data_IF_154806158462
#
_entry.id   IF_154806158462
#
_cell.length_a   1.000
_cell.length_b   1.000
_cell.length_c   1.000
_cell.angle_alpha   90.00
_cell.angle_beta   90.00
_cell.angle_gamma   90.00
#
_symmetry.space_group_name_H-M   'P 1'
#
loop_
_entity.id
_entity.type
_entity.pdbx_description
1 polymer ?
#
# COMPACT_ATOMS: atom_id res chain seq x y z
N UNK A 1 13.70 13.54 -2.64
CA UNK A 1 13.00 13.48 -1.32
C UNK A 1 13.41 12.26 -0.71
N UNK A 2 13.83 11.33 -1.10
CA UNK A 2 14.83 10.25 -0.57
C UNK A 2 16.18 10.60 -1.01
N UNK A 3 16.84 11.32 -0.67
CA UNK A 3 18.29 11.04 -0.08
C UNK A 3 18.29 10.42 0.57
N UNK A 4 19.42 9.62 0.87
CA UNK A 4 19.85 8.91 1.94
C UNK A 4 20.58 9.60 2.78
N UNK A 5 20.27 10.89 3.12
CA UNK A 5 20.45 11.81 4.18
C UNK A 5 20.60 11.82 5.95
N UNK A 6 21.31 11.93 6.46
CA UNK A 6 20.84 11.56 8.23
C UNK A 6 20.01 12.28 8.55
N UNK A 7 19.27 13.41 7.97
CA UNK A 7 18.15 13.99 8.10
C UNK A 7 16.64 13.27 7.92
N UNK A 8 16.77 12.26 6.70
CA UNK A 8 15.66 11.73 6.22
C UNK A 8 15.35 10.22 7.06
N UNK A 9 16.38 9.76 8.09
CA UNK A 9 16.64 8.54 8.62
C UNK A 9 17.08 8.30 9.97
N UNK A 10 16.25 8.45 10.33
CA UNK A 10 16.62 8.42 12.28
C UNK A 10 16.05 6.83 12.58
N UNK A 11 17.39 6.53 13.79
CA UNK A 11 18.09 5.16 14.23
C UNK A 11 16.86 4.96 15.71
N UNK A 12 16.48 3.76 15.60
CA UNK A 12 15.10 3.48 16.76
C UNK A 12 15.46 2.16 17.41
N UNK A 13 15.48 2.08 18.59
CA UNK A 13 15.47 0.81 18.82
C UNK A 13 14.00 0.13 18.92
N UNK A 14 13.86 -1.25 19.11
CA UNK A 14 12.35 -1.96 18.76
C UNK A 14 11.23 -1.24 19.27
N UNK A 15 11.88 -0.97 20.78
CA UNK A 15 10.71 -0.39 21.62
C UNK A 15 9.96 1.50 20.95
N UNK A 16 11.44 1.60 20.57
CA UNK A 16 10.40 2.96 20.18
C UNK A 16 10.60 3.02 19.02
N UNK A 17 10.55 2.41 18.07
CA UNK A 17 10.28 1.93 16.61
C UNK A 17 8.25 1.56 16.88
N UNK A 18 8.45 1.23 17.85
CA UNK A 18 6.77 0.53 18.07
C UNK A 18 6.28 1.49 18.66
N UNK A 19 6.25 2.32 19.78
CA UNK A 19 5.69 3.64 20.42
C UNK A 19 5.56 4.66 19.22
N UNK A 20 6.96 4.56 18.26
CA UNK A 20 6.32 5.91 17.28
C UNK A 20 5.58 5.48 16.31
N UNK A 21 4.98 3.76 15.95
CA UNK A 21 4.07 3.93 14.82
C UNK A 21 3.14 3.85 15.76
N UNK A 22 3.07 3.41 17.20
CA UNK A 22 1.74 3.79 17.79
C UNK A 22 0.94 5.07 17.72
N UNK A 23 1.90 5.91 18.04
CA UNK A 23 1.91 7.83 18.16
C UNK A 23 1.50 8.32 16.74
N UNK A 24 2.42 7.64 15.71
CA UNK A 24 2.19 8.13 14.32
C UNK A 24 0.36 7.67 13.17
N UNK A 25 -0.10 6.95 13.95
CA UNK A 25 -1.52 6.70 13.96
C UNK A 25 -2.68 7.97 14.11
N UNK A 26 -1.91 8.28 15.12
CA UNK A 26 -3.23 9.54 15.20
C UNK A 26 -2.77 10.64 14.20
N UNK A 27 -1.53 10.93 13.56
CA UNK A 27 -1.45 11.73 12.77
C UNK A 27 -1.92 11.12 11.01
N UNK A 28 -1.68 9.68 10.89
CA UNK A 28 -2.42 9.19 9.78
C UNK A 28 -4.25 9.32 9.54
N UNK A 29 -4.45 9.22 10.92
CA UNK A 29 -6.26 9.38 11.06
C UNK A 29 -6.14 10.77 10.60
N UNK A 30 -5.75 12.24 11.25
CA UNK A 30 -5.72 13.44 10.43
C UNK A 30 -5.80 13.85 9.78
N UNK A 31 -4.97 13.38 8.63
CA UNK A 31 -4.27 13.03 7.02
C UNK A 31 -5.18 12.52 6.67
N UNK A 32 -6.05 11.30 6.88
CA UNK A 32 -7.05 10.62 6.01
C UNK A 32 -8.24 11.37 6.21
N UNK A 33 -9.02 12.19 7.11
CA UNK A 33 -9.81 13.20 7.22
C UNK A 33 -8.87 14.27 6.60
N UNK A 34 -8.28 15.09 6.47
CA UNK A 34 -8.16 15.78 6.04
C UNK A 34 -7.60 16.56 4.67
N UNK A 35 -7.17 14.95 3.60
CA UNK A 35 -7.12 14.39 2.23
C UNK A 35 -8.09 13.91 2.04
N UNK A 36 -9.01 13.65 2.71
CA UNK A 36 -10.21 12.45 2.05
C UNK A 36 -9.63 11.28 1.73
N UNK A 37 -8.27 10.86 2.39
CA UNK A 37 -7.90 9.51 2.26
C UNK A 37 -8.15 8.34 3.08
N UNK A 38 -8.88 7.11 3.10
CA UNK A 38 -9.31 6.78 3.96
C UNK A 38 -8.08 5.96 4.23
N UNK A 39 -8.13 5.35 5.59
CA UNK A 39 -6.87 4.21 5.94
C UNK A 39 -7.71 2.89 5.58
N UNK A 40 -6.52 2.25 5.17
CA UNK A 40 -7.11 1.25 4.33
C UNK A 40 -7.48 0.06 5.90
N UNK A 41 -7.78 0.01 7.09
CA UNK A 41 -8.28 -0.10 8.48
C UNK A 41 -9.66 -0.07 8.39
N UNK A 42 -10.11 1.28 7.70
CA UNK A 42 -11.30 2.06 7.95
C UNK A 42 -12.13 1.36 7.78
N UNK A 43 -12.26 1.79 5.97
CA UNK A 43 -13.15 0.50 4.83
C UNK A 43 -12.49 -0.49 4.42
N UNK A 44 -13.40 -1.15 3.90
CA UNK A 44 -12.54 -2.57 3.24
C UNK A 44 -11.73 -1.93 1.29
N UNK A 45 -11.19 -1.52 1.60
CA UNK A 45 -10.03 -0.66 0.53
C UNK A 45 -9.16 -1.28 0.30
N UNK A 46 -9.10 -2.79 0.47
CA UNK A 46 -8.08 -3.65 0.23
C UNK A 46 -7.65 -3.16 -1.49
N UNK A 47 -6.68 -3.24 -1.50
CA UNK A 47 -5.83 -3.17 -2.88
C UNK A 47 -6.50 -4.30 -3.83
N UNK A 48 -6.36 -5.76 -3.67
CA UNK A 48 -6.39 -6.66 -4.60
C UNK A 48 -7.77 -7.48 -3.71
N UNK A 49 -9.32 -7.49 -4.50
CA UNK A 49 -10.00 -8.51 -4.45
C UNK A 49 -10.27 -10.17 -5.20
N UNK A 50 -10.61 -10.85 -4.43
CA UNK A 50 -10.86 -11.90 -4.73
C UNK A 50 -12.30 -12.78 -4.94
N UNK A 51 -12.11 -13.14 -6.45
CA UNK A 51 -13.13 -13.33 -7.62
C UNK A 51 -13.82 -14.99 -6.30
N UNK A 52 -14.99 -14.87 -6.00
CA UNK A 52 -15.49 -16.24 -5.39
C UNK A 52 -15.89 -17.84 -6.00
N UNK A 53 -16.15 -17.26 -7.31
CA UNK A 53 -16.51 -18.24 -8.10
C UNK A 53 -15.19 -18.63 -8.65
N UNK A 54 -14.27 -18.13 -9.44
CA UNK A 54 -12.89 -18.49 -9.86
C UNK A 54 -12.17 -19.09 -8.53
N UNK A 55 -12.66 -18.52 -7.22
CA UNK A 55 -11.87 -19.43 -5.92
C UNK A 55 -12.28 -20.73 -5.85
N UNK A 56 -13.99 -21.17 -5.92
CA UNK A 56 -14.26 -22.34 -5.86
C UNK A 56 -13.83 -22.96 -6.46
N UNK A 57 -13.82 -22.90 -7.72
CA UNK A 57 -13.42 -23.62 -8.86
C UNK A 57 -11.96 -24.10 -9.43
N UNK A 58 -10.88 -23.06 -8.27
CA UNK A 58 -9.53 -23.55 -8.65
C UNK A 58 -9.63 -24.28 -7.05
N UNK A 59 -10.08 -24.05 -6.44
CA UNK A 59 -10.58 -25.14 -5.26
C UNK A 59 -10.90 -26.25 -5.18
N UNK A 60 -11.66 -26.65 -5.95
CA UNK A 60 -12.52 -27.78 -6.68
C UNK A 60 -11.57 -28.91 -7.63
N UNK A 61 -10.97 -27.27 -8.70
CA UNK A 61 -9.74 -28.15 -9.53
C UNK A 61 -8.80 -29.02 -8.58
N UNK A 62 -8.24 -28.15 -7.94
CA UNK A 62 -6.96 -28.59 -7.00
C UNK A 62 -7.53 -29.90 -6.37
N UNK A 63 -8.37 -29.80 -5.60
CA UNK A 63 -9.33 -31.05 -5.02
C UNK A 63 -9.21 -32.44 -5.52
N UNK A 64 -9.87 -32.19 -6.74
CA UNK A 64 -10.05 -33.57 -7.58
C UNK A 64 -8.72 -34.07 -7.97
N UNK A 65 -7.67 -32.94 -8.39
CA UNK A 65 -6.12 -32.97 -8.86
C UNK A 65 -5.53 -34.13 -7.19
N UNK A 66 -5.40 -33.35 -6.58
CA UNK A 66 -5.30 -34.68 -5.27
C UNK A 66 -5.39 -36.22 -5.19
N UNK A 67 -4.45 -36.10 -5.89
CA UNK A 67 -4.05 -37.99 -5.69
C UNK A 67 -3.26 -39.07 -4.94
N UNK A 68 -3.91 -38.04 -3.46
CA UNK A 68 -2.59 -38.55 -2.12
C UNK A 68 -3.87 -39.84 -1.49
N UNK A 69 -2.45 -40.80 -1.24
CA UNK A 69 -3.83 -42.11 -0.83
C UNK A 69 -4.60 -41.91 0.82
N UNK A 70 -3.93 -41.18 1.59
CA UNK A 70 -4.38 -40.52 2.34
C UNK A 70 -5.71 -40.07 2.43
N UNK A 71 -6.04 -39.57 1.32
CA UNK A 71 -7.03 -38.21 1.15
C UNK A 71 -7.43 -38.75 -0.33
N UNK A 72 -8.68 -39.81 -0.30
CA UNK A 72 -9.44 -40.21 -0.80
C UNK A 72 -10.55 -39.63 -0.98
N UNK A 73 -11.09 -38.56 -1.86
CA UNK A 73 -12.63 -37.87 -1.92
C UNK A 73 -13.18 -38.85 -1.88
N UNK A 74 -14.22 -38.85 -1.29
CA UNK A 74 -15.83 -39.79 -1.15
C UNK A 74 -16.80 -39.14 -2.42
N UNK A 75 -17.38 -40.24 -3.01
CA UNK A 75 -17.55 -39.95 -4.51
C UNK A 75 -18.67 -39.20 -4.69
N UNK A 76 -19.92 -38.64 -3.87
CA UNK A 76 -20.46 -37.45 -3.41
C UNK A 76 -20.06 -36.55 -3.56
N UNK A 77 -18.74 -36.19 -2.61
CA UNK A 77 -17.84 -35.25 -2.72
C UNK A 77 -17.01 -34.70 -3.93
N UNK A 78 -16.56 -35.81 -4.67
CA UNK A 78 -16.30 -35.97 -6.09
C UNK A 78 -17.08 -34.92 -7.51
N UNK A 79 -17.89 -35.80 -7.14
CA UNK A 79 -19.19 -35.55 -8.21
C UNK A 79 -20.26 -33.77 -8.09
N UNK A 80 -19.75 -33.55 -6.60
CA UNK A 80 -19.97 -32.03 -6.35
C UNK A 80 -19.15 -31.17 -7.22
N UNK A 81 -17.86 -31.54 -6.39
CA UNK A 81 -16.66 -30.46 -7.22
C UNK A 81 -16.65 -30.43 -9.01
N UNK A 82 -16.77 -31.61 -9.50
CA UNK A 82 -17.08 -32.21 -10.90
C UNK A 82 -18.52 -30.94 -11.50
N UNK A 83 -19.58 -30.94 -10.67
CA UNK A 83 -20.50 -30.32 -11.30
C UNK A 83 -19.54 -28.67 -11.23
N UNK A 84 -19.37 -27.77 -10.42
CA UNK A 84 -19.00 -27.10 -10.14
C UNK A 84 -18.02 -26.27 -11.21
N UNK A 85 -17.14 -27.21 -11.57
CA UNK A 85 -16.41 -27.30 -12.36
C UNK A 85 -17.14 -26.64 -14.42
N UNK A 86 -18.28 -28.56 -14.19
CA UNK A 86 -18.45 -28.17 -15.74
C UNK A 86 -19.92 -27.28 -15.99
N UNK A 87 -20.32 -26.47 -14.06
CA UNK A 87 -21.06 -25.09 -14.54
C UNK A 87 -20.34 -23.94 -14.65
N UNK A 88 -18.78 -23.86 -14.91
CA UNK A 88 -18.42 -23.20 -15.35
C UNK A 88 -17.65 -22.66 -16.57
N UNK A 89 -17.81 -24.17 -17.08
CA UNK A 89 -17.19 -24.54 -18.18
C UNK A 89 -18.22 -25.84 -19.38
N UNK A 90 -19.28 -24.61 -19.89
CA UNK A 90 -20.47 -25.35 -20.63
C UNK A 90 -20.18 -26.13 -21.83
N UNK A 91 -18.82 -26.06 -22.03
CA UNK A 91 -18.50 -26.17 -23.39
C UNK A 91 -17.56 -27.94 -23.45
N UNK A 92 -17.64 -28.46 -22.08
CA UNK A 92 -17.11 -29.61 -21.62
C UNK A 92 -17.74 -30.07 -21.01
N UNK A 93 -18.08 -31.54 -22.02
CA UNK A 93 -18.97 -32.74 -21.24
C UNK A 93 -18.69 -33.29 -20.12
N UNK A 94 -17.57 -33.74 -19.52
CA UNK A 94 -16.56 -34.37 -18.62
C UNK A 94 -15.36 -33.39 -18.62
N UNK A 95 -14.86 -34.04 -17.33
CA UNK A 95 -13.75 -33.52 -16.19
C UNK A 95 -12.56 -34.28 -16.52
N UNK A 96 -11.95 -33.45 -17.40
CA UNK A 96 -10.68 -34.07 -17.78
C UNK A 96 -9.35 -33.38 -17.12
N UNK A 97 -8.48 -34.25 -16.96
CA UNK A 97 -7.20 -33.85 -16.71
C UNK A 97 -6.65 -32.38 -16.77
N UNK A 98 -6.43 -32.10 -18.23
CA UNK A 98 -6.63 -30.88 -18.70
C UNK A 98 -7.41 -29.62 -18.43
N UNK A 99 -8.59 -29.58 -17.92
CA UNK A 99 -9.64 -28.73 -17.83
C UNK A 99 -9.09 -29.17 -16.12
N UNK A 100 -8.97 -29.92 -15.15
CA UNK A 100 -8.80 -29.97 -14.32
C UNK A 100 -7.46 -28.97 -13.72
N UNK A 101 -5.97 -29.24 -14.42
CA UNK A 101 -5.21 -27.87 -14.72
C UNK A 101 -5.35 -26.76 -15.23
N UNK A 102 -5.89 -26.48 -16.29
CA UNK A 102 -6.38 -24.98 -16.16
C UNK A 102 -7.22 -24.50 -15.29
N UNK A 103 -8.39 -25.13 -14.68
CA UNK A 103 -8.81 -24.45 -13.56
C UNK A 103 -8.17 -24.72 -12.56
N UNK A 104 -7.07 -25.78 -11.82
CA UNK A 104 -6.29 -24.94 -11.15
C UNK A 104 -5.36 -23.94 -10.74
N UNK A 105 -4.98 -23.21 -12.17
CA UNK A 105 -3.94 -22.35 -12.13
C UNK A 105 -5.23 -20.96 -12.45
N UNK A 106 -6.37 -20.92 -12.50
CA UNK A 106 -6.88 -19.94 -13.02
C UNK A 106 -6.98 -18.37 -11.74
N UNK A 107 -6.65 -17.13 -12.69
CA UNK A 107 -6.45 -16.11 -11.76
C UNK A 107 -7.69 -15.89 -10.91
N UNK A 108 -7.47 -15.30 -9.44
CA UNK A 108 -8.49 -15.47 -9.04
C UNK A 108 -8.52 -13.97 -7.84
N UNK A 109 -7.11 -13.32 -8.07
CA UNK A 109 -6.65 -12.29 -7.54
C UNK A 109 -7.08 -11.23 -8.50
N UNK A 110 -7.40 -9.83 -8.36
CA UNK A 110 -7.36 -9.35 -9.33
C UNK A 110 -7.13 -7.65 -8.59
N UNK A 111 -6.38 -6.61 -9.00
CA UNK A 111 -6.89 -5.25 -8.85
C UNK A 111 -7.95 -4.94 -8.65
N UNK A 112 -8.31 -3.90 -7.54
CA UNK A 112 -9.48 -3.56 -7.10
C UNK A 112 -9.71 -2.49 -7.88
N UNK A 113 -10.87 -1.73 -8.84
CA UNK A 113 -10.11 -0.57 -9.64
C UNK A 113 -10.77 0.47 -8.70
N UNK A 114 -11.51 0.33 -7.80
CA UNK A 114 -11.91 0.64 -6.83
C UNK A 114 -11.16 1.61 -5.92
N UNK A 115 -9.61 0.82 -5.60
CA UNK A 115 -8.92 1.09 -4.49
C UNK A 115 -7.84 2.11 -4.67
N UNK A 116 -8.02 3.53 -3.53
CA UNK A 116 -7.45 4.54 -3.73
C UNK A 116 -6.31 4.20 -2.71
N UNK A 117 -5.17 4.67 -2.95
CA UNK A 117 -4.13 4.19 -2.19
C UNK A 117 -3.48 5.94 -1.41
N UNK A 118 -4.24 5.36 0.29
CA UNK A 118 -4.03 6.68 1.31
C UNK A 118 -2.57 7.30 1.00
N UNK A 119 -1.64 7.09 1.09
CA UNK A 119 -0.32 7.44 0.49
C UNK A 119 -0.15 8.74 -0.70
N UNK A 120 -0.76 8.11 -1.68
CA UNK A 120 -0.75 8.51 -3.13
C UNK A 120 -2.02 10.16 -3.07
N UNK A 121 -3.03 9.76 -2.07
CA UNK A 121 -3.75 10.93 -2.33
C UNK A 121 -3.75 12.15 -1.30
N UNK A 122 -3.05 11.42 -0.54
CA UNK A 122 -2.01 12.55 1.01
C UNK A 122 -0.83 13.21 -0.13
N UNK A 123 -0.25 12.80 -0.46
CA UNK A 123 1.17 13.71 -1.67
C UNK A 123 0.16 14.38 -2.64
N UNK A 124 -0.96 14.22 -3.51
CA UNK A 124 -1.35 14.42 -4.45
C UNK A 124 -2.28 15.92 -3.90
N UNK A 125 -2.96 16.37 -2.66
CA UNK A 125 -2.91 16.87 -1.98
C UNK A 125 -2.25 17.95 -1.57
N UNK A 126 -0.95 17.69 -1.37
CA UNK A 126 -0.59 18.31 -0.37
C UNK A 126 0.78 19.08 -1.70
N UNK A 127 0.83 18.82 -2.33
CA UNK A 127 1.28 18.91 -3.94
C UNK A 127 0.37 20.10 -4.81
N UNK A 128 -0.77 20.02 -4.55
CA UNK A 128 -1.84 20.93 -4.96
C UNK A 128 -1.85 22.66 -3.99
N UNK A 129 -0.84 22.48 -2.92
CA UNK A 129 -0.85 23.21 -1.80
C UNK A 129 0.41 23.98 -1.74
N UNK A 130 0.13 25.37 -1.39
CA UNK A 130 1.24 26.15 -1.21
C UNK A 130 2.46 25.37 -0.19
N UNK A 131 3.95 25.24 -0.39
CA UNK A 131 4.51 24.52 0.85
C UNK A 131 4.82 22.99 0.22
N UNK A 132 3.76 22.70 -0.53
CA UNK A 132 4.32 21.27 -1.22
C UNK A 132 4.46 20.32 0.15
N UNK A 133 5.05 19.23 0.02
CA UNK A 133 5.44 17.86 0.55
C UNK A 133 6.30 18.67 1.19
N UNK A 134 7.26 19.44 1.39
CA UNK A 134 8.20 20.59 2.70
C UNK A 134 7.11 20.32 3.64
N UNK A 135 5.71 20.72 3.37
CA UNK A 135 4.72 20.98 4.71
C UNK A 135 4.45 19.39 5.80
N UNK A 136 4.25 18.84 4.66
CA UNK A 136 4.08 17.09 4.68
C UNK A 136 5.24 16.77 5.99
N UNK A 137 6.30 16.95 5.19
CA UNK A 137 7.56 16.65 5.82
C UNK A 137 8.13 17.47 7.19
N UNK A 138 7.93 18.82 7.07
CA UNK A 138 7.68 19.22 8.48
C UNK A 138 6.52 18.86 9.76
N UNK A 139 5.14 18.58 9.59
CA UNK A 139 4.54 18.12 10.16
C UNK A 139 5.08 16.73 10.69
N UNK A 140 5.72 15.51 9.61
CA UNK A 140 5.95 14.42 10.46
C UNK A 140 7.29 14.81 11.14
N UNK A 141 8.06 15.66 10.86
CA UNK A 141 9.24 15.67 12.01
C UNK A 141 8.82 16.44 13.00
N UNK A 142 7.81 17.22 12.84
CA UNK A 142 7.17 18.05 14.56
C UNK A 142 7.03 16.54 15.43
N UNK A 143 6.20 15.96 14.94
CA UNK A 143 5.24 15.30 15.13
C UNK A 143 6.17 14.16 16.07
N UNK A 144 7.57 13.70 15.27
CA UNK A 144 8.30 12.63 15.91
C UNK A 144 9.23 13.82 17.13
N UNK A 145 9.70 14.68 16.96
CA UNK A 145 10.05 15.26 18.06
C UNK A 145 9.46 15.62 19.43
N UNK A 146 8.06 15.98 19.14
CA UNK A 146 7.28 16.17 20.01
C UNK A 146 6.51 15.14 20.59
N UNK A 147 6.52 14.27 19.91
CA UNK A 147 5.83 12.92 20.58
C UNK A 147 6.51 12.16 21.06
N UNK A 148 8.49 11.86 20.34
CA UNK A 148 8.82 10.62 21.10
C UNK A 148 10.08 11.68 21.97
N UNK A 149 10.40 13.01 22.02
CA UNK A 149 11.53 13.82 22.44
C UNK A 149 12.54 12.38 22.64
N UNK A 150 12.99 12.51 21.56
CA UNK A 150 14.44 11.39 21.66
C UNK A 150 15.49 12.15 22.37
N UNK A 151 16.33 11.44 22.95
CA UNK A 151 17.48 11.92 23.93
C UNK A 151 19.05 12.22 23.24
N UNK A 152 18.98 11.33 22.24
CA UNK A 152 19.93 11.42 21.17
C UNK A 152 20.04 11.43 19.34
N UNK A 153 19.52 12.76 19.61
CA UNK A 153 18.86 13.56 18.43
C UNK A 153 20.04 13.92 18.01
N UNK A 154 20.75 14.05 16.63
CA UNK A 154 21.57 14.83 16.30
C UNK A 154 22.12 16.05 16.38
N UNK A 155 22.78 16.62 16.92
CA UNK A 155 22.84 18.55 16.89
C UNK A 155 22.12 19.18 15.88
N UNK A 156 22.63 18.76 14.82
CA UNK A 156 22.40 19.53 13.88
C UNK A 156 21.47 18.86 12.85
N UNK A 157 20.42 18.27 13.61
CA UNK A 157 19.24 17.76 12.49
C UNK A 157 18.26 18.83 12.81
N UNK A 158 17.76 19.35 11.66
CA UNK A 158 16.72 20.21 11.64
C UNK A 158 14.97 19.57 11.03
N UNK A 159 14.28 20.48 11.54
CA UNK A 159 12.77 19.89 11.09
C UNK A 159 12.85 20.71 9.60
N UNK A 160 13.63 21.78 9.62
CA UNK A 160 13.37 22.30 8.14
C UNK A 160 14.45 22.14 7.24
N UNK A 161 15.70 21.43 7.73
CA UNK A 161 16.76 21.01 6.53
C UNK A 161 16.64 20.90 4.92
N UNK A 162 15.64 20.06 4.29
CA UNK A 162 14.89 20.03 2.94
C UNK A 162 14.64 21.52 2.67
N UNK A 163 13.83 22.55 3.32
CA UNK A 163 13.36 24.09 2.90
C UNK A 163 15.11 24.62 2.80
N UNK A 164 15.27 24.29 3.73
CA UNK A 164 16.61 25.57 4.02
C UNK A 164 18.00 25.13 2.52
N UNK A 165 17.63 24.16 2.47
CA UNK A 165 18.46 23.25 1.65
C UNK A 165 18.56 23.80 -0.34
N UNK A 166 16.55 23.77 -0.30
CA UNK A 166 15.97 24.22 -1.32
C UNK A 166 16.44 25.77 -1.50
N UNK A 167 15.83 26.50 -0.41
CA UNK A 167 16.36 28.08 -0.31
C UNK A 167 17.58 28.71 -0.98
N UNK A 168 19.09 27.43 -0.74
CA UNK A 168 20.29 27.68 -0.68
C UNK A 168 20.39 27.74 -2.19
N UNK A 169 19.37 26.71 -2.80
CA UNK A 169 19.57 26.30 -4.41
C UNK A 169 18.89 27.01 -5.32
N UNK A 170 17.74 27.78 -4.85
CA UNK A 170 16.57 28.94 -5.07
C UNK A 170 17.75 30.07 -5.66
N UNK A 171 18.36 30.78 -4.28
CA UNK A 171 19.31 32.13 -4.28
C UNK A 171 20.59 31.50 -5.38
N UNK A 172 20.72 30.24 -5.51
CA UNK A 172 21.93 29.96 -6.70
C UNK A 172 21.08 29.82 -8.04
N UNK A 173 20.13 29.73 -8.24
CA UNK A 173 19.77 29.82 -9.60
C UNK A 173 19.42 27.89 -10.02
N UNK A 174 19.79 27.22 -8.61
CA UNK A 174 19.82 25.64 -9.67
C UNK A 174 18.52 25.19 -9.15
N UNK A 175 17.20 25.31 -9.53
CA UNK A 175 16.35 24.78 -9.35
C UNK A 175 15.91 24.13 -10.09
N UNK A 176 15.10 22.78 -10.27
CA UNK A 176 14.92 21.77 -11.37
C UNK A 176 13.15 22.02 -11.23
N UNK A 177 12.70 21.55 -11.62
CA UNK A 177 11.18 21.20 -12.59
C UNK A 177 10.48 20.45 -11.32
N UNK A 178 11.43 19.32 -11.05
CA UNK A 178 10.96 18.33 -9.92
C UNK A 178 11.12 19.76 -8.40
N UNK A 179 11.82 20.21 -8.04
CA UNK A 179 12.06 21.00 -6.66
C UNK A 179 10.98 21.91 -6.81
N UNK A 180 10.36 22.49 -8.15
CA UNK A 180 9.05 23.56 -7.97
C UNK A 180 8.22 22.49 -7.67
N UNK A 181 7.95 21.46 -8.25
CA UNK A 181 6.73 20.68 -8.28
C UNK A 181 7.15 20.39 -6.60
N UNK A 182 7.60 20.28 -5.72
CA UNK A 182 8.08 19.40 -4.75
C UNK A 182 7.18 20.67 -3.66
N UNK A 183 7.55 21.74 -4.13
CA UNK A 183 7.54 22.58 -2.99
C UNK A 183 5.93 23.15 -3.58
N UNK A 184 5.07 22.88 -4.21
CA UNK A 184 3.92 22.89 -4.64
C UNK A 184 3.84 24.44 -4.98
N UNK A 185 4.31 24.82 -5.55
CA UNK A 185 5.09 26.46 -6.67
C UNK A 185 4.54 26.35 -7.53
N UNK A 186 3.05 26.31 -8.10
CA UNK A 186 1.94 26.42 -9.42
C UNK A 186 2.11 27.91 -9.42
N UNK A 187 2.70 28.45 -8.73
CA UNK A 187 2.13 29.91 -9.06
C UNK A 187 3.04 31.49 -8.75
N UNK A 188 4.58 31.07 -8.70
CA UNK A 188 5.47 32.34 -8.72
C UNK A 188 6.34 31.97 -9.90
N UNK A 189 5.35 32.26 -11.18
CA UNK A 189 5.82 33.06 -12.49
C UNK A 189 4.70 34.06 -12.76
#
# INVERSE_FOLDING_TARGET
MKDHSSHDVVLLCVECHRTSNIRDQAVRERLAQLCGAPLAASQNHVKYTEDADCRKIRSAARALLQKSRKHVLPEERRRQLENILLQHYPEQDEVTEELLEEAANIQVVFDNPDYECHGQKVVEYYLQREGGLLQLEQLWREHFLTSMKPRYMPQLWSVKHNEERLRVRINEGRISEEDIKLIGLSRWL
#
